data_IF_076600751324
#
_entry.id   IF_076600751324
#
_cell.length_a   1.000
_cell.length_b   1.000
_cell.length_c   1.000
_cell.angle_alpha   90.00
_cell.angle_beta   90.00
_cell.angle_gamma   90.00
#
_symmetry.space_group_name_H-M   'P 1'
#
loop_
_entity.id
_entity.type
_entity.pdbx_description
1 polymer ?
#
# COMPACT_ATOMS: atom_id res chain seq x y z
N UNK A 1 6.42 -10.50 6.11
CA UNK A 1 7.60 -9.64 6.66
C UNK A 1 6.57 -8.97 7.79
N UNK A 2 7.85 -9.53 8.53
CA UNK A 2 7.82 -9.06 10.01
C UNK A 2 8.05 -7.68 10.33
N UNK A 3 7.55 -6.35 9.58
CA UNK A 3 7.89 -4.65 9.63
C UNK A 3 6.27 -4.26 9.38
N UNK A 4 5.82 -3.54 10.83
CA UNK A 4 4.69 -2.75 10.81
C UNK A 4 4.66 -1.82 9.70
N UNK A 5 5.75 -1.28 9.04
CA UNK A 5 5.85 0.05 8.60
C UNK A 5 5.73 -0.53 7.02
N UNK A 6 6.57 -1.69 6.33
CA UNK A 6 6.14 -2.38 5.22
C UNK A 6 5.17 -2.73 4.83
N UNK A 7 4.28 -3.30 6.35
CA UNK A 7 2.51 -3.61 6.24
C UNK A 7 1.70 -2.26 5.91
N UNK A 8 1.85 -0.99 6.74
CA UNK A 8 1.53 0.11 6.65
C UNK A 8 1.54 0.48 4.88
N UNK A 9 2.64 0.41 4.41
CA UNK A 9 2.83 0.78 3.07
C UNK A 9 2.43 0.09 1.81
N UNK A 10 2.25 -1.58 2.34
CA UNK A 10 1.66 -2.49 1.53
C UNK A 10 0.07 -1.60 1.25
N UNK A 11 -0.77 -1.62 2.64
CA UNK A 11 -2.38 -0.75 2.34
C UNK A 11 -2.40 0.17 1.64
N UNK A 12 -1.22 1.17 1.83
CA UNK A 12 -1.43 2.43 1.07
C UNK A 12 -0.62 2.11 -0.51
N UNK A 13 -0.26 1.26 -1.33
CA UNK A 13 0.28 0.81 -1.91
C UNK A 13 -1.52 0.28 -3.13
N UNK A 14 -1.79 -0.47 -1.64
CA UNK A 14 -3.12 -1.01 -2.92
C UNK A 14 -4.42 -0.22 -2.89
N UNK A 15 -4.04 1.26 -2.19
CA UNK A 15 -5.47 1.72 -1.87
C UNK A 15 -4.99 2.79 -3.36
N UNK A 16 -3.30 3.14 -3.83
CA UNK A 16 -2.79 3.95 -4.41
C UNK A 16 -3.03 3.29 -5.58
N UNK A 17 -3.43 1.78 -5.86
CA UNK A 17 -3.25 1.63 -6.88
C UNK A 17 -4.73 1.02 -7.68
N UNK A 18 -5.93 1.03 -6.52
CA UNK A 18 -7.05 0.91 -6.71
C UNK A 18 -7.52 2.42 -7.48
N UNK A 19 -6.90 3.42 -6.54
CA UNK A 19 -7.45 4.71 -7.13
C UNK A 19 -6.93 4.79 -8.85
N UNK A 20 -6.00 4.80 -8.91
CA UNK A 20 -5.19 4.60 -10.63
C UNK A 20 -6.05 3.81 -11.57
N UNK A 21 -6.53 2.61 -10.87
CA UNK A 21 -7.25 1.79 -11.97
C UNK A 21 -8.90 2.81 -12.05
N UNK A 22 -9.59 3.13 -11.23
CA UNK A 22 -10.47 4.36 -11.53
C UNK A 22 -9.94 4.97 -12.35
N UNK A 23 -8.68 5.79 -12.28
CA UNK A 23 -8.41 7.02 -13.15
C UNK A 23 -8.17 6.72 -14.37
N UNK A 24 -7.84 5.13 -15.50
CA UNK A 24 -7.38 4.67 -15.54
C UNK A 24 -7.25 5.22 -17.32
N UNK A 25 -8.19 6.44 -18.05
CA UNK A 25 -8.47 7.33 -18.85
C UNK A 25 -7.33 8.27 -18.65
N UNK A 26 -7.02 8.62 -17.56
CA UNK A 26 -6.61 9.90 -17.40
C UNK A 26 -4.54 9.61 -17.01
N UNK A 27 -4.43 7.88 -17.53
CA UNK A 27 -3.32 7.66 -17.40
C UNK A 27 -3.20 7.28 -18.76
N UNK A 28 -3.49 7.04 -19.58
CA UNK A 28 -3.46 6.22 -20.84
C UNK A 28 -4.24 7.53 -22.00
N UNK A 29 -4.87 8.21 -21.84
CA UNK A 29 -5.08 9.12 -22.64
C UNK A 29 -4.63 10.52 -23.03
N UNK A 30 -3.05 10.53 -23.12
CA UNK A 30 -2.42 11.86 -22.98
C UNK A 30 -1.91 11.97 -24.13
N UNK A 31 -1.23 13.12 -24.28
CA UNK A 31 -0.70 14.11 -25.25
C UNK A 31 0.62 13.23 -24.91
N UNK A 32 1.66 12.97 -26.73
CA UNK A 32 2.94 12.14 -26.31
C UNK A 32 3.53 12.59 -25.11
N UNK A 33 3.82 13.92 -25.67
CA UNK A 33 4.30 15.07 -24.89
C UNK A 33 4.44 15.26 -23.39
N UNK A 34 3.34 15.01 -22.61
CA UNK A 34 3.02 15.40 -21.56
C UNK A 34 2.87 14.54 -20.56
N UNK A 35 3.21 12.68 -21.30
CA UNK A 35 2.90 11.63 -20.39
C UNK A 35 3.44 11.61 -19.26
N UNK A 36 4.87 11.67 -19.19
CA UNK A 36 5.19 11.79 -17.55
C UNK A 36 4.83 13.01 -16.73
N UNK A 37 4.36 13.88 -17.18
CA UNK A 37 4.50 14.93 -15.90
C UNK A 37 3.01 14.52 -15.90
N UNK A 38 2.18 14.48 -16.48
CA UNK A 38 0.80 14.05 -16.14
C UNK A 38 0.76 13.06 -15.07
N UNK A 39 1.07 11.99 -15.46
CA UNK A 39 1.15 10.53 -14.70
C UNK A 39 1.96 10.85 -13.67
N UNK A 40 2.87 11.74 -12.97
CA UNK A 40 3.64 12.30 -11.94
C UNK A 40 2.29 12.79 -10.58
N UNK A 41 1.77 13.54 -11.89
CA UNK A 41 0.95 14.63 -11.26
C UNK A 41 -0.22 13.54 -10.52
N UNK A 42 -1.12 13.10 -11.07
CA UNK A 42 -1.63 11.66 -11.32
C UNK A 42 -1.73 10.96 -9.76
N UNK A 43 0.34 10.82 -9.96
CA UNK A 43 0.82 9.56 -8.33
C UNK A 43 0.91 10.53 -7.12
N UNK A 44 0.82 11.47 -7.75
CA UNK A 44 0.85 12.73 -6.33
C UNK A 44 -0.48 12.52 -5.85
N UNK A 45 -1.59 13.07 -6.55
CA UNK A 45 -3.45 13.50 -6.13
C UNK A 45 -3.26 12.00 -5.73
N UNK A 46 -3.41 10.46 -6.67
CA UNK A 46 -3.12 9.39 -5.73
C UNK A 46 -2.98 9.39 -4.39
N UNK A 47 -1.54 9.84 -4.05
CA UNK A 47 -0.80 9.24 -2.88
C UNK A 47 -1.30 10.22 -1.80
N UNK A 48 -1.75 11.69 -2.05
CA UNK A 48 -2.18 12.71 -1.21
C UNK A 48 -3.75 11.74 -0.63
N UNK A 49 -4.77 11.87 -1.65
CA UNK A 49 -6.08 10.95 -1.43
C UNK A 49 -5.72 9.95 -0.57
N UNK A 50 -4.51 9.35 -0.55
CA UNK A 50 -4.33 7.94 -0.22
C UNK A 50 -4.37 8.16 1.26
N UNK A 51 -3.37 8.71 1.42
CA UNK A 51 -2.29 8.89 2.77
C UNK A 51 -3.40 8.77 4.04
N UNK A 52 -4.18 9.14 3.97
CA UNK A 52 -5.46 8.83 5.21
C UNK A 52 -5.26 7.40 5.53
N UNK A 53 -5.17 6.91 5.23
CA UNK A 53 -5.21 4.90 5.23
C UNK A 53 -4.00 4.75 6.48
N UNK A 54 -3.46 5.42 6.34
CA UNK A 54 -2.27 5.22 7.80
C UNK A 54 -2.59 6.22 8.48
N UNK A 55 -3.67 5.48 9.43
CA UNK A 55 -3.94 6.18 10.64
C UNK A 55 -3.44 5.44 11.72
N UNK A 56 -3.94 5.50 13.08
CA UNK A 56 -2.87 4.69 14.28
C UNK A 56 -4.20 3.75 14.14
N UNK A 57 -4.88 3.14 13.91
CA UNK A 57 -5.41 1.75 13.73
C UNK A 57 -4.69 1.24 13.33
N UNK A 58 -4.84 1.25 11.58
CA UNK A 58 -3.54 0.21 10.67
C UNK A 58 -2.31 0.46 11.37
N UNK A 59 -1.68 1.28 12.05
CA UNK A 59 -0.15 0.90 12.92
C UNK A 59 -0.20 -0.21 13.51
N UNK A 60 -1.38 0.34 14.76
CA UNK A 60 -1.66 -0.94 15.75
C UNK A 60 -2.07 -2.06 15.14
N UNK A 61 -2.75 -2.55 14.23
CA UNK A 61 -3.36 -3.96 13.37
C UNK A 61 -1.67 -4.51 12.78
N UNK A 62 -0.66 -3.69 12.24
CA UNK A 62 0.32 -4.38 11.67
C UNK A 62 1.44 -4.67 12.72
N UNK A 63 1.52 -3.73 13.86
CA UNK A 63 2.27 -4.44 14.48
C UNK A 63 1.59 -5.11 15.72
N UNK A 64 0.61 -5.39 16.14
CA UNK A 64 0.26 -6.63 16.54
C UNK A 64 0.22 -7.31 15.26
N UNK A 65 -0.17 -7.62 14.14
CA UNK A 65 0.19 -8.72 13.22
C UNK A 65 1.82 -9.16 13.25
N UNK A 66 2.41 -8.46 13.26
CA UNK A 66 4.18 -9.10 13.25
C UNK A 66 4.90 -9.63 14.55
N UNK A 67 3.59 -8.44 15.33
CA UNK A 67 4.23 -9.52 17.17
C UNK A 67 3.46 -10.63 17.13
N UNK A 68 2.98 -11.10 16.15
CA UNK A 68 2.28 -12.31 16.36
C UNK A 68 2.70 -13.67 15.32
N UNK A 69 3.28 -12.78 14.45
CA UNK A 69 4.08 -13.68 13.67
C UNK A 69 5.62 -14.13 13.87
N UNK A 70 6.07 -12.59 14.69
CA UNK A 70 7.54 -13.32 16.11
C UNK A 70 7.01 -14.79 16.83
N UNK A 71 5.72 -14.35 17.67
CA UNK A 71 5.64 -15.26 18.64
C UNK A 71 5.39 -16.29 18.42
N UNK A 72 4.10 -16.76 17.07
CA UNK A 72 4.56 -17.88 16.09
C UNK A 72 6.15 -18.59 15.82
N UNK A 73 6.67 -17.94 15.15
CA UNK A 73 8.17 -18.52 14.88
C UNK A 73 9.17 -18.61 16.33
N UNK A 74 9.08 -17.79 17.17
CA UNK A 74 9.86 -18.69 18.53
C UNK A 74 9.07 -19.66 18.84
N UNK A 75 7.68 -20.02 18.53
CA UNK A 75 7.22 -21.02 19.09
C UNK A 75 7.62 -22.49 18.17
N UNK A 76 7.82 -21.93 16.75
CA UNK A 76 8.35 -22.89 15.91
C UNK A 76 7.39 -23.19 14.86
N UNK A 77 6.19 -22.23 15.22
CA UNK A 77 4.85 -22.83 14.45
C UNK A 77 5.49 -22.62 12.69
N UNK A 78 5.00 -23.44 12.15
CA UNK A 78 4.95 -23.62 10.64
C UNK A 78 4.43 -21.83 9.64
N UNK A 79 5.25 -22.00 9.05
CA UNK A 79 4.87 -20.47 8.52
C UNK A 79 4.10 -20.50 7.54
N UNK A 80 2.70 -20.14 7.47
CA UNK A 80 1.56 -20.23 6.35
C UNK A 80 1.70 -19.03 5.71
N UNK A 81 1.69 -19.44 4.12
CA UNK A 81 1.14 -18.26 3.07
C UNK A 81 -0.84 -17.72 3.06
N UNK A 82 -0.61 -16.77 3.08
CA UNK A 82 -1.93 -16.83 2.72
C UNK A 82 -2.63 -17.55 1.82
N UNK A 83 -4.10 -17.56 2.01
CA UNK A 83 -5.00 -18.51 0.77
C UNK A 83 -5.11 -17.43 0.00
#
# INVERSE_FOLDING_TARGET
>A
MCNPIEGCFSVLKARIKAFLALSHDQMINLPYGEKTERRMQLLEDAAEHCMPCIDMRLVIKMARHCALSVAAAIRGEPMEYGT
#
